data_IF_843181438355
#
_entry.id   IF_843181438355
#
_cell.length_a   1.000
_cell.length_b   1.000
_cell.length_c   1.000
_cell.angle_alpha   90.00
_cell.angle_beta   90.00
_cell.angle_gamma   90.00
#
_symmetry.space_group_name_H-M   'P 1'
#
loop_
_entity.id
_entity.type
_entity.pdbx_description
1 polymer ?
#
# COMPACT_ATOMS: atom_id res chain seq x y z
N UNK A 1 8.45 -7.55 -9.41
CA UNK A 1 7.62 -6.51 -9.51
C UNK A 1 6.26 -6.75 -9.12
N UNK A 2 5.96 -5.79 -8.66
CA UNK A 2 4.67 -5.27 -7.79
C UNK A 2 3.66 -5.37 -8.33
N UNK A 3 2.13 -5.61 -8.09
CA UNK A 3 1.38 -5.35 -9.43
C UNK A 3 0.38 -4.37 -8.14
N UNK A 4 -0.50 -3.41 -8.74
CA UNK A 4 -1.25 -2.22 -8.15
C UNK A 4 -2.35 -3.21 -7.48
N UNK A 5 -3.02 -3.88 -8.34
CA UNK A 5 -4.56 -4.80 -7.67
C UNK A 5 -3.57 -5.77 -6.56
N UNK A 6 -2.98 -6.10 -6.32
CA UNK A 6 -1.97 -7.18 -5.30
C UNK A 6 -1.91 -5.75 -4.29
N UNK A 7 -1.78 -5.43 -3.78
CA UNK A 7 -1.63 -3.66 -3.23
C UNK A 7 -2.93 -3.15 -2.29
N UNK A 8 -3.85 -3.44 -3.40
CA UNK A 8 -5.10 -2.91 -2.99
C UNK A 8 -5.88 -4.63 -2.01
N UNK A 9 -5.79 -5.62 -2.50
CA UNK A 9 -6.13 -6.50 -2.01
C UNK A 9 -5.30 -6.42 -0.16
N UNK A 10 -4.14 -6.74 -0.45
CA UNK A 10 -3.59 -6.61 0.98
C UNK A 10 -4.35 -5.34 1.77
N UNK A 11 -4.52 -4.17 0.88
CA UNK A 11 -4.66 -3.11 1.97
C UNK A 11 -6.26 -3.83 2.49
N UNK A 12 -7.08 -3.67 1.83
CA UNK A 12 -8.33 -4.71 2.36
C UNK A 12 -8.04 -5.79 3.36
N UNK A 13 -7.57 -7.19 3.09
CA UNK A 13 -7.18 -7.89 4.29
C UNK A 13 -6.78 -7.18 5.77
N UNK A 14 -5.78 -6.36 5.54
CA UNK A 14 -4.95 -6.21 6.65
C UNK A 14 -5.83 -4.48 6.93
N UNK A 15 -6.74 -4.32 6.63
CA UNK A 15 -7.94 -3.53 7.34
C UNK A 15 -7.89 -3.56 8.81
N UNK A 16 -7.89 -2.45 9.76
CA UNK A 16 -7.62 -2.61 11.17
C UNK A 16 -6.26 -3.19 11.79
N UNK A 17 -5.60 -3.65 10.76
CA UNK A 17 -4.13 -4.20 11.68
C UNK A 17 -2.95 -3.43 11.48
N UNK A 18 -2.82 -2.66 10.90
CA UNK A 18 -2.05 -1.90 10.52
C UNK A 18 -1.68 -0.78 9.27
N UNK A 19 -0.59 -1.05 9.50
CA UNK A 19 -0.04 0.36 7.95
C UNK A 19 0.59 -0.82 7.20
N UNK A 20 0.67 -0.67 5.61
CA UNK A 20 1.33 -1.61 4.88
C UNK A 20 2.58 -0.52 5.01
N UNK A 21 3.77 -1.14 5.33
CA UNK A 21 5.29 -0.71 4.47
C UNK A 21 5.31 -1.46 3.51
N UNK A 22 5.99 -0.71 2.45
CA UNK A 22 6.62 -1.51 0.66
C UNK A 22 8.10 -1.33 1.00
N UNK A 23 8.75 -2.14 1.00
CA UNK A 23 10.16 -2.26 0.76
C UNK A 23 10.88 -2.47 -0.87
N UNK A 24 12.59 -2.19 -1.05
CA UNK A 24 12.85 -1.74 -2.02
C UNK A 24 12.75 -3.03 -2.67
N UNK A 25 13.00 -4.46 -1.64
CA UNK A 25 12.60 -5.52 -2.42
C UNK A 25 11.76 -6.13 -3.06
N UNK A 26 10.93 -5.30 -3.04
CA UNK A 26 8.96 -5.64 -3.62
C UNK A 26 8.38 -6.01 -2.28
N UNK A 27 8.91 -6.63 -0.89
CA UNK A 27 8.39 -7.16 0.19
C UNK A 27 7.41 -6.49 0.54
N UNK A 28 6.16 -6.68 1.49
CA UNK A 28 5.17 -5.47 1.94
C UNK A 28 5.20 -6.49 3.72
N UNK A 29 5.33 -5.57 4.53
CA UNK A 29 4.75 -6.23 5.60
C UNK A 29 4.11 -5.34 6.39
N UNK A 30 2.48 -5.73 7.72
CA UNK A 30 2.63 -4.96 7.88
C UNK A 30 3.14 -3.93 9.15
N UNK A 31 3.07 -2.75 9.38
CA UNK A 31 3.58 -1.98 10.58
C UNK A 31 2.11 -1.83 11.30
N UNK A 32 3.10 -1.40 12.86
CA UNK A 32 2.30 -0.39 13.56
C UNK A 32 1.74 0.99 13.10
N UNK A 33 0.25 1.19 13.48
CA UNK A 33 -0.39 2.74 13.16
C UNK A 33 0.20 3.70 13.28
N UNK A 34 1.26 4.07 14.31
CA UNK A 34 2.45 4.84 14.64
C UNK A 34 3.73 4.55 14.40
N UNK A 35 4.14 3.64 13.49
CA UNK A 35 5.07 3.08 12.95
C UNK A 35 6.37 4.12 12.44
N UNK A 36 7.21 4.55 12.87
CA UNK A 36 8.13 5.56 12.94
C UNK A 36 9.09 5.98 11.51
N UNK A 37 8.58 5.15 10.39
CA UNK A 37 8.73 5.14 9.34
C UNK A 37 10.71 4.68 8.74
N UNK A 38 10.90 4.19 9.79
CA UNK A 38 11.92 2.88 9.59
C UNK A 38 11.89 1.68 10.49
N UNK A 39 12.71 0.56 10.14
CA UNK A 39 12.77 -0.52 10.79
C UNK A 39 14.53 -0.98 10.78
N UNK A 40 15.56 -1.28 11.66
CA UNK A 40 16.97 -1.93 11.42
C UNK A 40 17.33 -0.93 10.16
N UNK A 41 17.02 0.63 10.65
CA UNK A 41 17.78 1.66 9.72
C UNK A 41 17.54 1.59 8.20
N UNK A 42 16.47 0.78 7.64
CA UNK A 42 16.07 0.90 6.27
C UNK A 42 14.50 1.91 6.63
N UNK A 43 14.32 2.26 5.58
CA UNK A 43 13.02 3.20 5.07
C UNK A 43 12.16 2.70 3.98
N UNK A 44 10.94 1.71 4.29
CA UNK A 44 10.25 1.36 3.42
C UNK A 44 10.04 2.43 2.17
N UNK A 45 9.77 2.25 0.92
CA UNK A 45 9.49 3.13 -0.43
C UNK A 45 8.54 3.63 -0.26
N UNK A 46 7.31 3.01 0.28
CA UNK A 46 5.63 3.76 0.67
C UNK A 46 5.58 3.25 2.36
N UNK A 47 4.70 3.83 3.12
CA UNK A 47 3.82 3.39 3.97
C UNK A 47 1.91 4.22 3.43
N UNK A 48 1.56 2.48 3.30
CA UNK A 48 0.20 3.08 3.06
C UNK A 48 -0.81 2.58 4.01
N UNK A 49 -2.04 3.21 4.30
CA UNK A 49 -2.71 3.10 5.12
C UNK A 49 -4.32 2.65 5.07
N UNK A 50 -4.60 1.26 5.42
CA UNK A 50 -6.12 0.94 4.58
C UNK A 50 -6.86 1.52 4.94
N UNK A 51 -7.11 2.55 6.18
CA UNK A 51 -8.03 2.92 6.77
C UNK A 51 -8.30 4.49 5.73
N UNK A 52 -7.20 4.93 5.83
CA UNK A 52 -7.05 6.14 4.71
C UNK A 52 -7.70 5.56 3.07
N UNK A 53 -7.51 4.76 2.68
CA UNK A 53 -7.31 4.29 1.21
C UNK A 53 -8.71 2.95 0.98
N UNK A 54 -8.77 2.57 1.84
CA UNK A 54 -9.47 1.63 1.20
C UNK A 54 -11.03 1.42 2.27
N UNK A 55 -11.08 1.96 3.24
CA UNK A 55 -12.73 2.05 4.16
C UNK A 55 -13.59 2.55 3.52
N UNK A 56 -13.72 3.39 2.93
CA UNK A 56 -14.44 4.35 2.31
C UNK A 56 -15.24 3.47 0.79
N UNK A 57 -14.93 2.18 0.36
CA UNK A 57 -15.74 1.58 -0.24
C UNK A 57 -16.04 0.11 0.34
N UNK A 58 -17.57 -0.01 -0.10
CA UNK A 58 -18.48 -1.04 0.40
C UNK A 58 -18.04 -1.92 -0.11
N UNK A 59 -17.15 -2.70 -1.04
CA UNK A 59 -16.76 -4.03 -1.66
C UNK A 59 -15.56 -3.73 -2.21
N UNK A 60 -14.80 -4.70 -2.25
CA UNK A 60 -13.15 -4.63 -2.78
C UNK A 60 -13.16 -4.42 -3.96
N UNK A 61 -14.27 -5.31 -5.26
CA UNK A 61 -14.14 -4.81 -6.51
C UNK A 61 -14.43 -3.11 -6.79
N UNK A 62 -15.16 -2.51 -6.09
CA UNK A 62 -15.46 -1.25 -6.11
C UNK A 62 -13.83 -0.13 -6.21
N UNK A 63 -12.70 -0.61 -5.48
CA UNK A 63 -11.53 -0.45 -5.12
C UNK A 63 -10.48 -0.97 -5.77
N UNK A 64 -10.93 -1.87 -6.33
CA UNK A 64 -10.12 -2.70 -7.54
C UNK A 64 -10.41 -2.13 -8.65
N UNK A 65 -11.17 -1.16 -8.97
CA UNK A 65 -12.19 -0.41 -9.96
C UNK A 65 -11.67 1.17 -9.96
N UNK A 66 -10.98 1.62 -9.14
CA UNK A 66 -10.77 3.02 -8.51
C UNK A 66 -9.70 3.23 -9.38
N UNK A 67 -9.91 4.36 -10.72
CA UNK A 67 -8.37 4.48 -10.97
C UNK A 67 -8.29 5.74 -10.32
N UNK A 68 -8.30 6.31 -9.49
CA UNK A 68 -7.94 7.02 -8.54
C UNK A 68 -6.92 7.11 -7.30
N UNK A 69 -7.33 5.76 -6.79
CA UNK A 69 -7.06 4.67 -5.72
C UNK A 69 -5.88 3.85 -6.23
N UNK A 70 -5.88 3.91 -7.50
CA UNK A 70 -4.52 2.91 -8.21
C UNK A 70 -3.65 3.76 -8.53
N UNK A 71 -3.92 5.04 -9.08
CA UNK A 71 -2.96 5.60 -9.25
C UNK A 71 -2.19 6.34 -8.28
N UNK A 72 -2.92 6.78 -6.64
CA UNK A 72 -2.22 7.29 -5.88
C UNK A 72 -1.50 6.31 -5.10
N UNK A 73 -1.98 4.74 -5.08
CA UNK A 73 -0.69 3.73 -4.96
C UNK A 73 0.80 3.74 -5.84
N UNK A 74 0.28 3.78 -6.87
CA UNK A 74 1.60 3.58 -7.70
C UNK A 74 2.02 5.28 -7.60
N UNK A 75 1.97 6.63 -7.31
CA UNK A 75 2.63 7.58 -7.29
C UNK A 75 3.52 7.69 -5.94
N UNK A 76 2.86 6.86 -4.93
CA UNK A 76 2.99 6.87 -3.35
C UNK A 76 4.55 5.67 -3.93
N UNK A 77 4.67 4.69 -4.59
CA UNK A 77 5.78 4.06 -4.64
C UNK A 77 6.17 4.24 -5.32
N UNK A 78 6.58 4.99 -6.29
CA UNK A 78 7.14 5.45 -7.08
C UNK A 78 8.11 6.92 -6.62
N UNK A 79 7.58 7.93 -5.71
CA UNK A 79 8.04 8.89 -5.24
C UNK A 79 8.83 8.22 -4.17
N UNK A 80 8.94 6.65 -3.78
CA UNK A 80 9.66 6.21 -3.42
C UNK A 80 10.80 5.64 -3.75
N UNK A 81 10.84 5.56 -4.68
CA UNK A 81 12.05 4.94 -5.67
C UNK A 81 11.54 3.03 -5.96
N UNK A 82 10.22 2.93 -5.65
CA UNK A 82 9.69 1.75 -5.84
C UNK A 82 9.54 1.08 -7.04
N UNK A 83 9.00 -0.13 -7.50
CA UNK A 83 8.25 0.11 -8.68
C UNK A 83 7.38 -1.44 -8.93
N UNK A 84 6.47 -0.45 -9.65
CA UNK A 84 4.91 -1.24 -9.44
C UNK A 84 4.02 -1.18 -11.06
N UNK A 85 3.17 -2.07 -11.33
CA UNK A 85 2.67 -2.31 -12.48
C UNK A 85 1.00 -1.95 -12.25
N UNK A 86 0.22 -1.79 -13.36
CA UNK A 86 -0.50 -1.61 -13.56
C UNK A 86 -1.47 -3.32 -14.40
N UNK A 87 -2.21 -3.75 -13.81
CA UNK A 87 -2.74 -4.79 -14.67
C UNK A 87 -3.77 -4.94 -14.70
#
# INVERSE_FOLDING_TARGET
MMKTRDIVKKLWDETGRGNLAIWDDDTITVVPKDYPGASGGKKPVAILKPIVLVNKYDFLDFALADEELLTTIEDAIRAGGGQVIRD
#
